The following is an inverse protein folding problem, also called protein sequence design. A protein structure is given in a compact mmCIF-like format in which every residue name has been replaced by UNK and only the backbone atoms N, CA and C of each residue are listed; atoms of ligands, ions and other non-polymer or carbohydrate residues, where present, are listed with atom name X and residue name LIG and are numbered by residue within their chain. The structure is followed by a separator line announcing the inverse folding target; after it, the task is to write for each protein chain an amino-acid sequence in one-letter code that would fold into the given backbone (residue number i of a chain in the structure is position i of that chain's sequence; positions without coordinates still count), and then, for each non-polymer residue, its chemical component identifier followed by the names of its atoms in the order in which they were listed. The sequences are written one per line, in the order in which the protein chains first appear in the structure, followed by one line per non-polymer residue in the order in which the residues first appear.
data_IF_212383527517
#
_entry.id   IF_212383527517
#
_cell.length_a   1.000
_cell.length_b   1.000
_cell.length_c   1.000
_cell.angle_alpha   90.00
_cell.angle_beta   90.00
_cell.angle_gamma   90.00
#
_symmetry.space_group_name_H-M   'P 1'
#
loop_
_entity.id
_entity.type
_entity.pdbx_description
1 polymer ?
#
# COMPACT_ATOMS: atom_id res chain seq x y z
N UNK A 1 -3.57 -6.07 -12.34
CA UNK A 1 -2.28 -6.44 -11.35
C UNK A 1 -2.37 -5.07 -10.25
N UNK A 2 -2.00 -5.76 -8.77
CA UNK A 2 -1.83 -4.60 -7.91
C UNK A 2 -1.01 -3.60 -7.97
N UNK A 3 -1.21 -2.14 -7.90
CA UNK A 3 -0.26 -0.85 -8.20
C UNK A 3 0.57 -0.68 -6.91
N UNK A 4 -0.07 -1.25 -5.77
CA UNK A 4 0.27 -1.07 -3.90
C UNK A 4 0.75 -2.03 -3.55
N UNK A 5 1.18 -2.29 -3.00
CA UNK A 5 2.59 -3.25 -1.56
C UNK A 5 1.59 -3.43 -0.34
N UNK A 6 1.39 -3.92 0.25
CA UNK A 6 1.18 -4.20 1.67
C UNK A 6 2.33 -4.80 2.57
N UNK A 7 2.74 -4.18 3.31
CA UNK A 7 3.45 -4.20 5.14
C UNK A 7 3.33 -3.99 6.18
N UNK A 8 3.10 -5.07 6.78
CA UNK A 8 2.79 -4.98 8.05
C UNK A 8 4.38 -4.40 9.00
N UNK A 9 3.67 -2.94 9.90
CA UNK A 9 4.67 -2.82 10.67
C UNK A 9 3.50 -1.50 11.74
N UNK A 10 4.50 -1.16 12.84
CA UNK A 10 3.63 -1.03 13.69
C UNK A 10 2.51 -1.24 14.30
N UNK A 11 2.12 -2.33 14.28
CA UNK A 11 0.93 -3.05 14.65
C UNK A 11 -0.53 -2.98 13.34
N UNK A 12 -0.08 -2.30 12.56
CA UNK A 12 -1.30 -2.07 11.41
C UNK A 12 -0.40 -2.92 9.68
N UNK A 13 -0.89 -2.93 9.07
CA UNK A 13 -1.18 -3.46 7.86
C UNK A 13 -1.15 -1.88 7.03
N UNK A 14 0.14 -1.47 6.56
CA UNK A 14 0.35 -0.49 5.48
C UNK A 14 0.05 -0.45 4.17
N UNK A 15 -0.23 0.31 3.39
CA UNK A 15 -0.08 0.07 2.06
C UNK A 15 1.22 1.01 1.48
N UNK A 16 1.70 0.87 0.34
CA UNK A 16 2.67 1.42 -0.07
C UNK A 16 2.52 1.76 -1.67
N UNK A 17 3.12 2.42 -2.56
CA UNK A 17 3.18 2.18 -3.96
C UNK A 17 3.84 1.23 -4.26
N UNK A 18 3.75 -0.17 -5.63
CA UNK A 18 4.81 -0.75 -5.59
C UNK A 18 6.14 -0.62 -6.04
N UNK A 19 6.26 0.70 -6.79
CA UNK A 19 7.64 0.81 -7.10
C UNK A 19 8.28 1.31 -5.69
N UNK A 20 8.23 1.74 -4.58
CA UNK A 20 8.88 1.98 -3.43
C UNK A 20 8.95 0.52 -3.02
N UNK A 21 8.49 -0.27 -2.81
CA UNK A 21 8.99 -2.13 -2.94
C UNK A 21 10.07 -2.54 -3.07
N UNK A 22 10.42 -1.54 -4.30
CA UNK A 22 12.12 -2.42 -4.65
C UNK A 22 12.53 -2.01 -4.45
N UNK A 23 12.97 -1.17 -3.21
CA UNK A 23 13.83 -0.45 -1.79
C UNK A 23 14.63 -1.69 -1.20
N UNK A 24 15.91 -1.38 -1.03
CA UNK A 24 16.36 -2.56 -0.03
C UNK A 24 15.59 -2.28 1.66
N UNK A 25 15.70 -3.87 2.07
CA UNK A 25 15.37 -3.40 3.43
C UNK A 25 16.20 -2.56 4.28
N UNK A 26 15.50 -2.11 5.36
CA UNK A 26 16.05 -1.15 6.35
C UNK A 26 15.78 0.56 5.32
N UNK A 27 15.64 0.47 4.06
CA UNK A 27 14.93 2.11 3.69
C UNK A 27 13.49 2.28 4.21
N UNK A 28 13.71 4.10 4.33
CA UNK A 28 12.49 4.70 4.77
C UNK A 28 11.85 4.76 3.34
N UNK A 29 10.47 4.58 3.59
CA UNK A 29 9.35 4.93 2.34
C UNK A 29 8.08 5.26 2.45
N UNK A 30 7.25 5.80 2.37
CA UNK A 30 5.80 6.74 3.08
C UNK A 30 4.65 6.00 2.47
N UNK A 31 4.11 5.43 3.51
CA UNK A 31 3.11 4.44 3.28
C UNK A 31 1.57 5.32 2.35
N UNK A 32 0.72 4.82 2.35
CA UNK A 32 -0.53 5.50 1.81
C UNK A 32 -1.14 6.58 2.35
N UNK A 33 -0.94 6.57 3.78
CA UNK A 33 -1.64 7.27 4.87
C UNK A 33 -1.23 8.12 4.99
N UNK A 34 0.90 8.06 4.83
CA UNK A 34 1.50 9.50 4.86
C UNK A 34 2.30 8.98 6.36
N UNK A 35 2.36 8.30 6.89
CA UNK A 35 3.59 7.60 7.45
C UNK A 35 4.70 7.51 6.83
N UNK A 36 5.88 7.42 7.32
CA UNK A 36 6.99 7.13 6.99
C UNK A 36 7.45 5.55 7.93
N UNK A 37 7.73 4.55 7.12
CA UNK A 37 7.97 3.22 7.75
C UNK A 37 8.79 2.76 6.96
N UNK A 38 9.69 1.86 7.78
CA UNK A 38 11.00 0.73 7.53
C UNK A 38 10.75 0.26 6.69
N UNK A 39 11.04 -0.45 5.47
CA UNK A 39 11.25 -1.80 5.13
C UNK A 39 11.74 -2.70 5.67
N UNK A 40 10.76 -3.44 6.20
CA UNK A 40 11.83 -4.40 7.15
C UNK A 40 11.03 -5.82 6.65
N UNK A 41 11.62 -6.95 7.04
CA UNK A 41 11.17 -8.35 6.92
C UNK A 41 10.08 -8.92 8.23
N UNK A 42 8.92 -8.86 7.56
CA UNK A 42 8.05 -9.28 8.63
C UNK A 42 7.87 -10.49 9.29
N UNK A 43 7.18 -11.00 10.39
CA UNK A 43 6.86 -12.42 11.00
C UNK A 43 5.76 -12.84 9.98
N UNK A 44 5.55 -14.57 9.79
CA UNK A 44 4.29 -14.61 9.45
C UNK A 44 3.36 -14.23 9.77
N UNK A 45 3.50 -13.87 11.62
CA UNK A 45 1.98 -13.46 12.19
C UNK A 45 1.96 -11.88 12.16
N UNK A 46 2.00 -11.37 11.62
CA UNK A 46 2.07 -9.72 11.14
C UNK A 46 1.42 -9.73 10.59
N UNK A 47 0.91 -10.79 9.15
CA UNK A 47 -0.03 -10.34 8.54
C UNK A 47 -1.62 -10.88 9.11
N UNK A 48 -1.39 -10.88 9.92
CA UNK A 48 -2.81 -10.88 10.56
C UNK A 48 -3.40 -9.65 11.35
N UNK A 49 -2.52 -9.11 11.42
CA UNK A 49 -2.76 -7.54 11.91
C UNK A 49 -4.04 -7.19 10.83
N UNK A 50 -4.43 -5.63 11.27
CA UNK A 50 -5.76 -5.45 10.90
C UNK A 50 -5.20 -4.17 9.78
N UNK A 51 -5.70 -4.30 8.81
CA UNK A 51 -5.14 -2.72 7.73
C UNK A 51 -5.35 -1.74 8.33
N UNK A 52 -4.42 -0.49 8.23
CA UNK A 52 -4.54 0.71 8.45
C UNK A 52 -5.84 1.23 7.21
N UNK A 53 -6.47 1.77 8.25
CA UNK A 53 -8.06 2.40 7.43
C UNK A 53 -7.56 2.70 6.07
N UNK A 54 -6.48 4.21 6.29
CA UNK A 54 -6.53 5.29 5.25
C UNK A 54 -5.89 4.65 4.03
N UNK A 55 -4.69 3.27 4.29
CA UNK A 55 -4.29 2.76 3.46
C UNK A 55 -5.24 2.02 2.58
N UNK A 56 -5.97 1.26 3.47
CA UNK A 56 -7.20 0.17 2.49
C UNK A 56 -7.94 1.22 1.60
N UNK A 57 -8.23 2.75 2.21
CA UNK A 57 -9.26 3.28 1.33
C UNK A 57 -8.38 3.83 0.50
N UNK A 58 -6.73 4.44 0.40
CA UNK A 58 -6.43 4.60 -1.02
C UNK A 58 -6.05 3.43 -2.12
N UNK A 59 -5.66 1.95 -0.80
CA UNK A 59 -5.41 1.06 -1.97
C UNK A 59 -6.36 0.53 -3.16
N UNK A 60 -8.01 0.91 -2.34
CA UNK A 60 -9.41 0.46 -3.54
C UNK A 60 -8.86 2.00 -4.62
N UNK A 61 -9.11 2.85 -4.33
CA UNK A 61 -8.92 3.94 -5.32
C UNK A 61 -7.58 3.54 -6.17
N UNK A 62 -6.60 3.42 -5.69
CA UNK A 62 -4.92 3.30 -6.83
C UNK A 62 -5.46 2.00 -7.59
N UNK A 63 -5.98 0.83 -7.17
CA UNK A 63 -6.39 -0.18 -7.83
C UNK A 63 -7.46 -0.20 -8.73
N UNK A 64 -8.52 0.39 -8.67
CA UNK A 64 -9.87 1.20 -9.42
C UNK A 64 -9.24 2.17 -10.37
N UNK A 65 -8.41 2.66 -9.90
CA UNK A 65 -7.67 3.84 -11.19
C UNK A 65 -8.06 3.62 -12.67
N UNK A 66 -7.54 2.71 -13.15
CA UNK A 66 -7.78 2.39 -14.57
C UNK A 66 -9.10 1.85 -15.43
N UNK A 67 -10.05 1.39 -14.25
CA UNK A 67 -11.65 1.84 -14.61
C UNK A 67 -12.68 2.64 -14.80
N UNK A 68 -11.44 4.19 -14.10
CA UNK A 68 -12.41 5.16 -14.22
C UNK A 68 -12.11 6.01 -15.38
N UNK A 69 -11.18 6.21 -15.99
CA UNK A 69 -10.55 6.75 -17.37
C UNK A 69 -11.34 5.69 -18.50
N UNK A 70 -11.74 4.77 -18.09
CA UNK A 70 -12.90 3.97 -19.54
C UNK A 70 -13.96 4.76 -19.71
N UNK A 71 -14.87 5.08 -18.28
CA UNK A 71 -16.04 5.69 -18.25
C UNK A 71 -16.01 7.27 -18.61
N UNK A 72 -15.21 8.15 -18.96
CA UNK A 72 -14.97 9.81 -19.09
C UNK A 72 -15.09 9.83 -20.75
N UNK A 73 -14.64 8.58 -21.54
CA UNK A 73 -14.22 8.62 -22.94
C UNK A 73 -15.23 8.13 -23.40
N UNK A 74 -16.65 7.58 -23.01
CA UNK A 74 -17.57 7.73 -23.45
C UNK A 74 -18.88 8.51 -23.50
N UNK A 75 -18.62 9.75 -24.27
CA UNK A 75 -19.42 10.80 -24.23
C UNK A 75 -19.21 11.67 -26.10
#
# INVERSE_FOLDING_TARGET
MSDVRWLPVNGARHAMRKEQHQNELGTRVVALCGEAIVLVRPDETDWFWDSCPECWSAAKIINNAPSLARTLHRR
#
